data_IF_494954725022
#
_entry.id   IF_494954725022
#
_cell.length_a   1.000
_cell.length_b   1.000
_cell.length_c   1.000
_cell.angle_alpha   90.00
_cell.angle_beta   90.00
_cell.angle_gamma   90.00
#
_symmetry.space_group_name_H-M   'P 1'
#
loop_
_entity.id
_entity.type
_entity.pdbx_description
1 polymer ?
#
# COMPACT_ATOMS: atom_id res chain seq x y z
N UNK A 1 5.09 7.55 -32.42
CA UNK A 1 5.10 8.01 -30.98
C UNK A 1 6.40 7.90 -30.61
N UNK A 2 7.10 9.04 -30.40
CA UNK A 2 8.58 9.32 -29.33
C UNK A 2 8.10 9.18 -28.14
N UNK A 3 8.56 8.11 -27.22
CA UNK A 3 8.14 8.18 -25.83
C UNK A 3 8.73 8.95 -24.67
N UNK A 4 8.68 9.85 -24.38
CA UNK A 4 9.24 11.10 -23.33
C UNK A 4 10.15 9.80 -21.86
N UNK A 5 11.05 10.62 -22.41
CA UNK A 5 12.23 10.32 -21.24
C UNK A 5 11.85 10.94 -19.96
N UNK A 6 11.70 10.06 -19.02
CA UNK A 6 11.66 11.24 -17.81
C UNK A 6 13.14 11.09 -16.94
N UNK A 7 13.13 12.38 -15.97
CA UNK A 7 14.24 12.81 -15.23
C UNK A 7 13.91 11.98 -14.10
N UNK A 8 14.79 11.81 -12.94
CA UNK A 8 14.76 11.59 -11.87
C UNK A 8 14.88 12.53 -11.07
N UNK A 9 13.87 13.53 -11.29
CA UNK A 9 13.03 14.15 -10.37
C UNK A 9 11.98 15.06 -10.02
N UNK A 10 11.48 15.40 -9.29
CA UNK A 10 10.00 15.88 -9.00
C UNK A 10 9.37 16.24 -10.27
N UNK A 11 9.88 17.55 -10.71
CA UNK A 11 9.55 18.31 -11.88
C UNK A 11 9.27 17.44 -13.14
N UNK A 12 10.00 16.38 -13.32
CA UNK A 12 9.71 15.99 -14.47
C UNK A 12 8.67 14.70 -14.42
N UNK A 13 8.72 14.03 -13.04
CA UNK A 13 7.71 13.08 -12.90
C UNK A 13 6.60 13.56 -12.56
N UNK A 14 6.46 14.93 -12.04
CA UNK A 14 4.81 15.02 -12.17
C UNK A 14 4.18 15.51 -13.82
N UNK A 15 4.84 15.56 -14.34
CA UNK A 15 4.53 16.12 -15.74
C UNK A 15 4.27 14.76 -16.45
N UNK A 16 3.96 13.68 -16.03
CA UNK A 16 3.16 12.63 -16.02
C UNK A 16 1.58 12.59 -16.66
N UNK A 17 1.38 12.29 -17.41
CA UNK A 17 -0.05 12.38 -17.60
C UNK A 17 -0.90 11.50 -17.50
N UNK A 18 -2.11 11.13 -16.85
CA UNK A 18 -2.92 10.09 -16.12
C UNK A 18 -3.38 9.46 -17.71
N UNK A 19 -2.89 8.22 -17.86
CA UNK A 19 -3.88 7.56 -18.52
C UNK A 19 -5.18 7.51 -18.96
N UNK A 20 -6.05 7.59 -20.47
CA UNK A 20 -7.30 8.12 -20.40
C UNK A 20 -8.02 7.27 -20.23
N UNK A 21 -7.73 5.97 -19.96
CA UNK A 21 -8.41 4.50 -19.70
C UNK A 21 -8.94 4.68 -18.33
N UNK A 22 -7.61 5.17 -17.44
CA UNK A 22 -7.45 4.98 -15.91
C UNK A 22 -8.31 5.98 -15.41
N UNK A 23 -8.24 7.23 -16.05
CA UNK A 23 -9.03 8.05 -16.03
C UNK A 23 -10.65 8.49 -16.29
N UNK A 24 -10.78 7.40 -17.25
CA UNK A 24 -12.19 6.88 -17.25
C UNK A 24 -12.99 6.07 -16.68
N UNK A 25 -12.01 4.73 -16.32
CA UNK A 25 -12.73 3.62 -15.50
C UNK A 25 -13.68 4.45 -14.34
N UNK A 26 -13.81 5.17 -13.79
CA UNK A 26 -14.24 5.70 -12.10
C UNK A 26 -15.00 4.84 -11.21
N UNK A 27 -14.82 4.17 -11.18
CA UNK A 27 -14.63 2.28 -10.11
C UNK A 27 -13.60 0.89 -10.92
N UNK A 28 -12.96 0.69 -9.02
CA UNK A 28 -11.76 0.33 -9.50
C UNK A 28 -12.51 -1.18 -7.93
N UNK A 29 -12.19 -2.11 -8.32
CA UNK A 29 -11.97 -3.24 -6.80
C UNK A 29 -10.24 -3.33 -6.93
N UNK A 30 -10.04 -3.36 -5.56
CA UNK A 30 -8.68 -3.61 -4.74
C UNK A 30 -8.69 -4.56 -4.48
N UNK A 31 -8.12 -5.42 -4.14
CA UNK A 31 -8.06 -7.22 -4.31
C UNK A 31 -6.93 -7.28 -2.91
N UNK A 32 -6.99 -7.12 -1.55
CA UNK A 32 -6.05 -7.83 -0.47
C UNK A 32 -5.58 -9.07 -0.72
N UNK A 33 -5.17 -9.86 -0.93
CA UNK A 33 -4.94 -11.24 -0.87
C UNK A 33 -2.95 -11.83 -0.82
N UNK A 34 -2.79 -12.68 -0.03
CA UNK A 34 -1.51 -13.39 -0.05
C UNK A 34 -1.86 -14.49 1.61
N UNK A 35 -0.41 -14.58 1.90
CA UNK A 35 -0.29 -15.75 2.75
C UNK A 35 -1.19 -15.19 4.34
N UNK A 36 -1.19 -14.06 4.44
CA UNK A 36 -1.90 -13.46 5.56
C UNK A 36 -3.56 -13.87 5.74
N UNK A 37 -3.95 -13.99 4.44
CA UNK A 37 -5.14 -14.57 4.07
C UNK A 37 -6.08 -15.82 4.83
N UNK A 38 -4.37 -16.88 5.24
CA UNK A 38 -4.66 -18.04 5.93
C UNK A 38 -5.11 -18.13 7.20
N UNK A 39 -3.96 -17.60 7.71
CA UNK A 39 -4.82 -17.23 9.30
C UNK A 39 -5.45 -16.15 9.40
N UNK A 40 -6.19 -15.27 8.83
CA UNK A 40 -7.42 -13.98 8.67
C UNK A 40 -7.53 -13.77 9.86
N UNK A 41 -6.50 -13.33 10.77
CA UNK A 41 -6.16 -13.14 11.59
C UNK A 41 -5.44 -12.14 12.50
N UNK A 42 -5.80 -10.88 13.71
CA UNK A 42 -4.81 -10.18 14.52
C UNK A 42 -4.95 -10.24 15.78
N UNK A 43 -4.37 -9.85 16.66
CA UNK A 43 -4.51 -9.40 18.29
C UNK A 43 -5.36 -7.78 17.61
N UNK A 44 -6.49 -7.88 18.50
CA UNK A 44 -6.91 -6.30 18.50
C UNK A 44 -6.33 -5.48 19.18
N UNK A 45 -5.85 -4.41 18.77
CA UNK A 45 -5.25 -3.10 19.75
C UNK A 45 -6.19 -2.19 19.74
N UNK A 46 -5.76 -1.21 20.58
CA UNK A 46 -6.14 0.76 20.38
C UNK A 46 -5.32 1.30 19.82
N UNK A 47 -4.59 0.64 18.70
CA UNK A 47 -3.22 1.78 17.67
C UNK A 47 -3.99 2.06 16.73
N UNK A 48 -3.88 3.40 16.24
CA UNK A 48 -4.87 3.75 15.15
C UNK A 48 -4.76 3.23 14.00
N UNK A 49 -3.77 1.88 13.53
CA UNK A 49 -3.76 1.19 12.37
C UNK A 49 -3.42 -0.12 12.82
N UNK A 50 -3.78 -1.07 14.10
CA UNK A 50 -3.40 -2.13 14.55
C UNK A 50 -3.88 -3.58 14.13
N UNK A 51 -4.93 -3.60 13.59
CA UNK A 51 -5.69 -4.30 13.34
C UNK A 51 -5.35 -5.09 11.86
N UNK A 52 -4.77 -4.86 10.56
CA UNK A 52 -5.13 -5.58 9.76
C UNK A 52 -4.35 -6.39 9.53
N UNK A 53 -4.93 -7.68 8.62
CA UNK A 53 -4.54 -9.20 8.60
C UNK A 53 -2.96 -9.00 7.50
N UNK A 54 -3.03 -8.50 6.48
CA UNK A 54 -1.23 -8.05 5.73
C UNK A 54 -0.50 -7.72 6.99
N UNK A 55 -0.65 -7.27 7.77
CA UNK A 55 0.44 -7.19 8.88
C UNK A 55 0.27 -8.36 9.95
N UNK A 56 0.40 -9.57 9.40
CA UNK A 56 0.43 -10.74 10.34
C UNK A 56 1.48 -11.01 10.83
N UNK A 57 2.52 -10.93 9.56
CA UNK A 57 4.17 -11.49 9.79
C UNK A 57 4.46 -10.51 11.30
N UNK A 58 4.15 -8.91 10.79
CA UNK A 58 5.13 -7.73 11.52
C UNK A 58 4.97 -7.84 13.02
N UNK A 59 3.37 -8.08 13.17
CA UNK A 59 2.93 -8.28 14.45
C UNK A 59 2.63 -9.37 15.34
N UNK A 60 2.60 -10.57 14.67
CA UNK A 60 2.39 -12.13 15.29
C UNK A 60 4.40 -12.35 15.45
N UNK A 61 5.19 -12.71 14.06
CA UNK A 61 6.32 -13.00 14.53
C UNK A 61 7.57 -11.81 14.44
N UNK A 62 7.84 -10.70 14.09
CA UNK A 62 8.34 -10.01 13.96
C UNK A 62 8.85 -9.56 15.21
N UNK A 63 8.71 -9.58 16.26
CA UNK A 63 8.86 -8.93 17.50
C UNK A 63 9.08 -7.48 17.46
N UNK A 64 8.36 -6.85 16.23
CA UNK A 64 8.56 -5.32 16.03
C UNK A 64 7.73 -4.79 17.45
N UNK A 65 8.86 -3.85 18.28
CA UNK A 65 8.20 -3.58 19.39
C UNK A 65 7.19 -2.41 19.55
N UNK A 66 7.06 -1.82 18.69
CA UNK A 66 6.55 -0.30 18.56
C UNK A 66 5.49 -0.95 17.36
N UNK A 67 4.49 -0.53 18.02
CA UNK A 67 3.40 0.06 17.47
C UNK A 67 3.73 1.55 17.26
N UNK A 68 4.49 2.00 16.56
CA UNK A 68 5.13 3.99 16.39
C UNK A 68 4.29 3.78 15.57
N UNK A 69 3.95 4.97 14.77
CA UNK A 69 3.37 5.80 13.60
C UNK A 69 4.37 5.58 12.67
N UNK A 70 5.62 5.63 12.71
CA UNK A 70 6.72 5.96 11.54
C UNK A 70 7.04 5.28 10.31
N UNK A 71 5.99 4.19 10.45
CA UNK A 71 5.84 3.29 9.23
C UNK A 71 4.50 3.90 8.44
N UNK A 72 4.06 4.84 8.61
CA UNK A 72 2.42 5.58 8.11
C UNK A 72 2.76 7.20 7.43
#
# INVERSE_FOLDING_TARGET
MTQKTYQPDWASLDSREIPQWYNEARFGIFIHWGVYSVPSWRKINNALFGSYAEWYYASVYGQYRNNDDDFH
#
